data_IF_863860727446
#
_entry.id   IF_863860727446
#
_cell.length_a   1.000
_cell.length_b   1.000
_cell.length_c   1.000
_cell.angle_alpha   90.00
_cell.angle_beta   90.00
_cell.angle_gamma   90.00
#
_symmetry.space_group_name_H-M   'P 1'
#
loop_
_entity.id
_entity.type
_entity.pdbx_description
1 polymer ?
#
# COMPACT_ATOMS: atom_id res chain seq x y z
N UNK A 1 -37.54 -22.65 -51.46
CA UNK A 1 -36.09 -22.45 -51.91
C UNK A 1 -35.76 -21.70 -50.93
N UNK A 2 -36.27 -21.20 -49.58
CA UNK A 2 -36.09 -20.25 -48.32
C UNK A 2 -35.40 -21.11 -47.50
N UNK A 3 -35.34 -22.71 -47.34
CA UNK A 3 -35.16 -23.86 -45.87
C UNK A 3 -33.81 -23.69 -46.05
N UNK A 4 -32.98 -23.24 -47.26
CA UNK A 4 -31.47 -23.66 -47.18
C UNK A 4 -30.87 -22.77 -46.27
N UNK A 5 -31.05 -21.52 -46.05
CA UNK A 5 -30.39 -20.28 -45.67
C UNK A 5 -30.44 -20.37 -43.90
N UNK A 6 -31.96 -20.76 -43.63
CA UNK A 6 -32.66 -20.49 -42.69
C UNK A 6 -31.81 -21.96 -41.71
N UNK A 7 -31.51 -22.25 -41.96
CA UNK A 7 -30.80 -23.83 -41.44
C UNK A 7 -29.51 -23.21 -40.94
N UNK A 8 -28.46 -22.52 -41.88
CA UNK A 8 -27.61 -22.25 -41.01
C UNK A 8 -27.23 -21.22 -40.18
N UNK A 9 -28.60 -20.20 -40.73
CA UNK A 9 -28.88 -19.12 -39.66
C UNK A 9 -28.87 -19.22 -38.36
N UNK A 10 -29.92 -20.26 -38.15
CA UNK A 10 -30.33 -20.95 -37.04
C UNK A 10 -29.36 -21.69 -36.18
N UNK A 11 -28.64 -22.40 -36.96
CA UNK A 11 -27.27 -23.06 -36.14
C UNK A 11 -26.86 -21.66 -35.29
N UNK A 12 -26.28 -20.65 -36.21
CA UNK A 12 -25.13 -19.71 -35.62
C UNK A 12 -26.18 -19.02 -34.44
N UNK A 13 -27.55 -18.70 -34.29
CA UNK A 13 -27.94 -18.98 -33.50
C UNK A 13 -28.12 -18.94 -32.22
N UNK A 14 -28.20 -20.33 -32.16
CA UNK A 14 -28.31 -21.22 -31.07
C UNK A 14 -26.66 -21.17 -30.52
N UNK A 15 -25.47 -21.07 -31.81
CA UNK A 15 -24.46 -20.81 -31.05
C UNK A 15 -23.87 -20.18 -30.21
N UNK A 16 -24.14 -18.67 -30.88
CA UNK A 16 -24.09 -17.42 -30.17
C UNK A 16 -25.27 -17.16 -28.89
N UNK A 17 -26.24 -17.83 -29.16
CA UNK A 17 -27.24 -17.50 -27.22
C UNK A 17 -26.34 -18.64 -26.57
N UNK A 18 -26.06 -19.72 -26.90
CA UNK A 18 -25.24 -20.51 -25.97
C UNK A 18 -24.04 -20.21 -25.39
N UNK A 19 -23.18 -19.88 -26.43
CA UNK A 19 -22.34 -18.96 -26.20
C UNK A 19 -21.84 -17.82 -25.13
N UNK A 20 -23.17 -16.77 -25.31
CA UNK A 20 -23.67 -16.21 -24.64
C UNK A 20 -23.90 -16.51 -22.92
N UNK A 21 -24.62 -17.30 -22.77
CA UNK A 21 -25.57 -17.88 -21.68
C UNK A 21 -24.22 -18.37 -20.87
N UNK A 22 -23.14 -18.76 -21.37
CA UNK A 22 -22.23 -20.02 -20.85
C UNK A 22 -21.37 -18.65 -20.33
N UNK A 23 -21.03 -17.65 -21.15
CA UNK A 23 -19.91 -16.45 -21.03
C UNK A 23 -20.75 -15.81 -19.80
N UNK A 24 -22.00 -15.79 -19.77
CA UNK A 24 -22.58 -15.26 -18.30
C UNK A 24 -22.73 -15.47 -17.15
N UNK A 25 -22.59 -17.17 -17.28
CA UNK A 25 -23.01 -17.73 -15.94
C UNK A 25 -21.36 -18.08 -15.69
N UNK A 26 -20.49 -18.11 -16.74
CA UNK A 26 -19.08 -18.57 -16.37
C UNK A 26 -18.57 -17.62 -15.53
N UNK A 27 -18.56 -15.82 -15.77
CA UNK A 27 -18.02 -14.86 -15.65
C UNK A 27 -19.10 -14.81 -14.30
N UNK A 28 -20.01 -14.66 -14.16
CA UNK A 28 -21.08 -14.54 -12.86
C UNK A 28 -20.30 -15.34 -11.69
N UNK A 29 -20.53 -16.52 -12.06
CA UNK A 29 -19.28 -17.61 -10.44
C UNK A 29 -18.00 -17.16 -10.07
N UNK A 30 -17.12 -17.05 -11.45
CA UNK A 30 -15.93 -16.18 -11.57
C UNK A 30 -16.07 -14.93 -10.45
N UNK A 31 -17.16 -14.21 -10.74
CA UNK A 31 -17.21 -12.79 -9.97
C UNK A 31 -17.62 -13.16 -8.50
N UNK A 32 -18.52 -14.44 -8.39
CA UNK A 32 -19.06 -14.91 -6.88
C UNK A 32 -17.75 -15.24 -6.06
N UNK A 33 -17.18 -15.97 -7.30
CA UNK A 33 -15.67 -16.84 -6.30
C UNK A 33 -14.52 -15.74 -5.58
N UNK A 34 -14.68 -14.66 -6.37
CA UNK A 34 -14.22 -13.10 -6.28
C UNK A 34 -14.35 -12.60 -5.13
N UNK A 35 -15.44 -12.65 -4.89
CA UNK A 35 -16.06 -11.89 -3.35
C UNK A 35 -16.62 -13.08 -2.08
N UNK A 36 -15.81 -13.90 -2.43
CA UNK A 36 -16.19 -15.19 -1.20
C UNK A 36 -14.50 -15.49 -0.68
N UNK A 37 -13.20 -13.93 -1.33
CA UNK A 37 -11.70 -14.01 -0.38
C UNK A 37 -12.13 -13.76 0.48
N UNK A 38 -11.06 -13.71 1.47
CA UNK A 38 -11.23 -13.32 2.95
C UNK A 38 -10.41 -12.07 2.76
N UNK A 39 -10.89 -10.74 3.22
CA UNK A 39 -10.10 -9.74 3.01
C UNK A 39 -8.72 -9.31 3.23
N UNK A 40 -7.95 -8.99 2.54
CA UNK A 40 -6.02 -8.91 3.33
C UNK A 40 -6.19 -8.13 4.73
N UNK A 41 -6.67 -6.83 4.48
CA UNK A 41 -6.85 -6.05 5.97
C UNK A 41 -7.73 -6.81 6.87
N UNK A 42 -7.53 -7.17 8.26
CA UNK A 42 -8.43 -7.10 9.19
C UNK A 42 -9.45 -5.55 9.44
N UNK A 43 -10.58 -5.96 10.08
CA UNK A 43 -11.71 -4.94 9.73
C UNK A 43 -11.10 -3.29 10.44
N UNK A 44 -11.45 -2.59 10.42
CA UNK A 44 -10.90 -1.41 10.00
C UNK A 44 -11.42 -0.29 11.42
N UNK A 45 -11.12 -0.98 12.84
CA UNK A 45 -11.50 -0.42 14.05
C UNK A 45 -11.64 1.03 14.25
N UNK A 46 -10.59 1.70 13.49
CA UNK A 46 -10.60 3.67 13.63
C UNK A 46 -11.55 4.05 12.56
N UNK A 47 -11.80 3.40 11.40
CA UNK A 47 -13.11 3.81 10.76
C UNK A 47 -14.34 3.40 11.11
N UNK A 48 -15.20 2.47 11.99
CA UNK A 48 -15.78 2.02 12.71
C UNK A 48 -16.38 2.79 13.52
N UNK A 49 -15.26 2.91 14.45
CA UNK A 49 -15.19 4.19 15.60
C UNK A 49 -15.72 5.32 15.06
N UNK A 50 -15.21 5.96 14.15
CA UNK A 50 -15.42 7.32 13.23
C UNK A 50 -17.29 6.70 12.91
N UNK A 51 -17.54 6.23 12.11
CA UNK A 51 -19.12 5.97 11.64
C UNK A 51 -19.83 5.54 13.14
N UNK A 52 -19.33 5.02 13.52
CA UNK A 52 -20.28 5.17 14.90
C UNK A 52 -20.58 6.99 15.24
N UNK A 53 -19.54 7.26 15.84
CA UNK A 53 -19.52 9.18 15.85
C UNK A 53 -20.55 9.77 15.05
N UNK A 54 -20.25 9.71 14.01
CA UNK A 54 -21.21 9.91 12.89
C UNK A 54 -22.62 9.72 13.00
N UNK A 55 -22.81 8.28 13.59
CA UNK A 55 -24.32 7.96 14.16
C UNK A 55 -24.85 8.10 15.23
N UNK A 56 -24.04 8.34 15.87
CA UNK A 56 -24.02 8.92 17.25
C UNK A 56 -25.11 10.50 17.81
N UNK A 57 -26.79 10.13 18.35
CA UNK A 57 -27.21 11.17 18.69
C UNK A 57 -27.31 11.62 20.08
N UNK A 58 -26.94 12.46 21.33
CA UNK A 58 -26.85 13.65 20.21
C UNK A 58 -25.80 13.57 19.39
N UNK A 59 -25.48 14.98 18.60
CA UNK A 59 -23.99 15.24 17.31
C UNK A 59 -23.21 15.07 18.16
N UNK A 60 -21.99 14.46 17.49
CA UNK A 60 -20.89 14.59 18.29
C UNK A 60 -19.81 16.14 17.91
N UNK A 61 -19.09 16.45 18.71
CA UNK A 61 -18.93 17.61 18.69
C UNK A 61 -17.94 17.86 17.42
N UNK A 62 -17.55 18.74 16.86
CA UNK A 62 -16.87 18.75 15.56
C UNK A 62 -15.36 18.29 15.69
N UNK A 63 -14.83 18.79 16.88
CA UNK A 63 -13.55 19.15 17.32
C UNK A 63 -12.93 17.21 17.34
N UNK A 64 -13.91 16.67 18.09
CA UNK A 64 -13.86 15.04 18.23
C UNK A 64 -13.86 14.02 17.00
N UNK A 65 -14.76 14.51 15.72
CA UNK A 65 -15.09 14.06 14.41
C UNK A 65 -13.53 14.36 13.68
N UNK A 66 -12.84 15.44 13.99
CA UNK A 66 -11.52 15.59 13.01
C UNK A 66 -10.37 14.85 13.57
N UNK A 67 -10.62 14.71 15.04
CA UNK A 67 -9.37 13.90 15.55
C UNK A 67 -9.95 12.24 15.31
N UNK A 68 -10.80 12.08 15.22
CA UNK A 68 -11.07 10.42 14.76
C UNK A 68 -10.91 10.45 13.58
N UNK A 69 -10.96 11.12 12.41
CA UNK A 69 -10.78 11.39 11.21
C UNK A 69 -9.06 11.15 10.97
N UNK A 70 -8.53 11.99 11.59
CA UNK A 70 -7.17 11.99 11.99
C UNK A 70 -6.59 10.49 12.50
N UNK A 71 -7.21 10.05 13.37
CA UNK A 71 -7.08 8.56 13.86
C UNK A 71 -6.93 7.64 12.93
N UNK A 72 -8.14 7.81 12.09
CA UNK A 72 -8.47 6.78 11.00
C UNK A 72 -7.12 7.11 9.52
N UNK A 73 -7.06 8.12 9.28
CA UNK A 73 -5.47 8.26 8.58
C UNK A 73 -4.47 7.40 9.08
N UNK A 74 -4.24 8.02 10.16
CA UNK A 74 -2.67 7.42 10.91
C UNK A 74 -3.14 6.13 10.36
N UNK A 75 -4.29 5.30 10.62
CA UNK A 75 -4.06 3.55 10.70
C UNK A 75 -4.12 3.45 9.14
N UNK A 76 -4.73 4.07 8.33
CA UNK A 76 -4.47 3.69 6.57
C UNK A 76 -3.28 4.20 6.23
N UNK A 77 -2.02 4.87 6.90
CA UNK A 77 -0.48 5.15 6.48
C UNK A 77 0.37 3.85 7.00
N UNK A 78 -0.44 3.30 8.21
CA UNK A 78 0.11 1.88 9.15
C UNK A 78 -0.02 1.00 7.81
N UNK A 79 -0.99 1.27 7.04
CA UNK A 79 -1.29 0.08 6.14
C UNK A 79 -0.67 0.30 4.77
N UNK A 80 -0.43 1.19 4.43
CA UNK A 80 0.31 1.61 3.25
C UNK A 80 1.80 1.13 3.56
N UNK A 81 2.24 1.31 4.88
CA UNK A 81 3.81 1.16 5.03
C UNK A 81 4.29 -0.72 4.72
N UNK A 82 2.66 -1.40 5.48
CA UNK A 82 2.81 -2.79 5.80
C UNK A 82 2.77 -3.43 3.94
N UNK A 83 1.59 -2.81 3.69
CA UNK A 83 1.28 -2.92 1.92
C UNK A 83 2.50 -2.45 1.24
N UNK A 84 2.80 -1.63 1.17
CA UNK A 84 4.51 -1.42 0.45
C UNK A 84 5.62 -2.60 0.95
N UNK A 85 5.81 -2.99 1.96
CA UNK A 85 7.31 -3.74 2.46
C UNK A 85 6.42 -5.45 1.92
N UNK A 86 4.99 -5.63 1.49
CA UNK A 86 4.58 -6.97 1.37
C UNK A 86 5.00 -6.71 -0.22
N UNK A 87 4.57 -5.87 -0.69
CA UNK A 87 4.26 -5.60 -2.24
C UNK A 87 5.78 -6.37 -3.05
N UNK A 88 6.85 -5.90 -2.26
CA UNK A 88 8.04 -6.22 -2.60
C UNK A 88 8.46 -7.74 -2.26
N UNK A 89 8.50 -8.10 -0.97
CA UNK A 89 8.29 -9.15 -0.64
C UNK A 89 7.74 -10.59 -1.58
N UNK A 90 6.35 -10.24 -1.89
CA UNK A 90 5.25 -10.73 -2.99
C UNK A 90 5.61 -10.89 -4.38
N UNK A 91 6.66 -9.80 -4.90
CA UNK A 91 6.79 -9.80 -6.15
C UNK A 91 8.06 -11.18 -6.18
N UNK A 92 8.84 -11.18 -5.47
CA UNK A 92 10.03 -11.88 -5.21
C UNK A 92 9.53 -13.64 -5.37
N UNK A 93 8.53 -13.64 -4.21
CA UNK A 93 7.89 -14.79 -4.25
C UNK A 93 7.14 -15.61 -4.95
N UNK A 94 6.42 -15.09 -6.05
CA UNK A 94 5.38 -15.05 -6.79
C UNK A 94 6.63 -15.21 -8.17
N UNK A 95 7.41 -14.71 -8.34
CA UNK A 95 8.51 -15.31 -8.98
C UNK A 95 9.21 -16.45 -9.11
N UNK A 96 9.19 -17.19 -7.91
CA UNK A 96 9.88 -18.20 -7.56
C UNK A 96 8.40 -19.51 -8.05
N UNK A 97 7.38 -19.17 -8.00
CA UNK A 97 6.31 -20.31 -8.13
C UNK A 97 5.87 -20.22 -6.16
N UNK A 98 6.30 -19.78 -5.35
CA UNK A 98 6.19 -20.37 -4.08
C UNK A 98 4.66 -19.46 -3.66
N UNK A 99 3.81 -18.63 -4.22
CA UNK A 99 2.82 -17.90 -3.78
C UNK A 99 1.31 -18.14 -5.09
N UNK A 100 0.26 -18.74 -5.19
CA UNK A 100 -0.38 -18.75 -5.80
C UNK A 100 -0.77 -16.89 -6.78
N UNK A 101 -1.23 -17.32 -7.70
CA UNK A 101 -2.03 -15.68 -8.63
C UNK A 101 -3.38 -15.61 -8.27
N UNK A 102 -4.06 -16.54 -7.38
CA UNK A 102 -5.04 -15.74 -6.50
C UNK A 102 -4.82 -15.05 -5.20
N UNK A 103 -3.39 -15.16 -4.49
CA UNK A 103 -2.87 -13.85 -3.68
C UNK A 103 -2.46 -13.28 -4.55
N UNK A 104 -2.14 -12.84 -5.36
CA UNK A 104 -1.81 -11.60 -6.25
C UNK A 104 -3.29 -10.64 -6.64
N UNK A 105 -3.94 -11.62 -7.05
CA UNK A 105 -5.23 -10.82 -7.10
C UNK A 105 -5.69 -10.17 -6.04
N UNK A 106 -5.29 -10.90 -4.55
CA UNK A 106 -6.14 -10.41 -3.34
C UNK A 106 -5.07 -9.27 -2.91
N UNK A 107 -4.23 -9.18 -2.95
CA UNK A 107 -3.42 -8.30 -2.93
C UNK A 107 -3.69 -6.98 -3.58
N UNK A 108 -3.49 -7.21 -5.14
CA UNK A 108 -3.88 -5.96 -5.92
C UNK A 108 -5.02 -5.22 -5.63
N UNK A 109 -6.79 -6.36 -5.14
CA UNK A 109 -7.68 -5.97 -4.66
C UNK A 109 -7.91 -5.07 -3.50
N UNK A 110 -6.64 -5.35 -2.05
CA UNK A 110 -6.26 -4.72 -1.07
C UNK A 110 -5.84 -3.44 -1.24
N UNK A 111 -4.82 -3.19 -2.69
CA UNK A 111 -4.62 -1.59 -2.47
C UNK A 111 -5.46 -1.34 -3.52
N UNK A 112 -6.47 -1.71 -4.01
CA UNK A 112 -7.51 -0.61 -4.73
C UNK A 112 -8.56 -0.56 -3.67
N UNK A 113 -8.56 -1.32 -2.55
CA UNK A 113 -9.34 -0.86 -1.40
C UNK A 113 -8.84 0.28 -0.25
N UNK A 114 -7.51 0.13 -0.44
CA UNK A 114 -6.98 1.25 0.23
C UNK A 114 -6.57 2.65 -0.38
N UNK A 115 -6.82 2.55 -1.83
CA UNK A 115 -6.74 3.78 -2.41
C UNK A 115 -7.84 4.30 -2.68
N UNK A 116 -8.78 3.56 -2.46
CA UNK A 116 -10.56 3.85 -2.20
C UNK A 116 -10.59 5.07 -1.08
N UNK A 117 -10.20 3.63 0.03
CA UNK A 117 -10.25 4.73 1.49
C UNK A 117 -9.64 5.97 1.76
N UNK A 118 -8.53 5.56 0.89
CA UNK A 118 -7.44 6.94 1.46
C UNK A 118 -8.14 8.20 0.59
N UNK A 119 -8.93 8.30 -0.73
CA UNK A 119 -9.96 9.02 -1.39
C UNK A 119 -10.85 9.62 -0.79
N UNK A 120 -11.71 8.92 -0.06
CA UNK A 120 -13.04 8.93 0.94
C UNK A 120 -12.57 9.70 1.92
N UNK A 121 -11.46 9.62 2.92
CA UNK A 121 -10.78 10.42 3.33
C UNK A 121 -10.53 11.72 3.24
N UNK A 122 -9.88 11.89 2.34
CA UNK A 122 -9.26 13.03 1.63
C UNK A 122 -10.67 13.82 1.15
N UNK A 123 -11.73 13.15 0.96
CA UNK A 123 -12.84 13.90 0.63
C UNK A 123 -13.85 14.23 1.86
N UNK A 124 -13.57 13.22 2.94
CA UNK A 124 -14.78 13.91 4.15
C UNK A 124 -13.75 14.93 4.82
N UNK A 125 -12.17 15.23 4.78
CA UNK A 125 -11.44 16.07 5.23
C UNK A 125 -12.08 17.32 4.39
N UNK A 126 -12.13 17.50 3.00
CA UNK A 126 -12.91 18.56 2.63
C UNK A 126 -13.38 18.83 2.99
N UNK A 127 -14.58 18.15 3.39
CA UNK A 127 -16.13 18.65 3.76
C UNK A 127 -16.11 19.23 5.14
N UNK A 128 -15.28 18.94 6.04
CA UNK A 128 -14.65 19.50 7.41
C UNK A 128 -13.94 21.31 7.35
N UNK A 129 -13.32 20.99 6.32
CA UNK A 129 -12.08 22.38 5.82
C UNK A 129 -11.31 22.14 4.62
N UNK A 130 -11.81 22.63 3.36
CA UNK A 130 -11.32 23.06 2.03
C UNK A 130 -10.16 23.41 2.05
N UNK A 131 -9.40 22.29 1.68
CA UNK A 131 -7.35 22.33 1.71
C UNK A 131 -6.96 21.37 2.70
N UNK A 132 -7.72 20.82 3.88
CA UNK A 132 -7.16 20.14 4.71
C UNK A 132 -7.00 18.74 4.18
N UNK A 133 -7.66 17.72 3.51
CA UNK A 133 -7.45 16.45 2.81
C UNK A 133 -6.37 16.94 2.45
N UNK A 134 -5.26 17.83 1.92
CA UNK A 134 -4.11 17.92 1.27
C UNK A 134 -2.93 17.42 2.39
N UNK A 135 -3.06 18.13 3.73
CA UNK A 135 -2.58 18.42 4.38
C UNK A 135 -2.28 16.71 5.17
N UNK A 136 -3.68 16.53 5.83
CA UNK A 136 -3.99 15.11 6.58
C UNK A 136 -3.46 13.96 6.97
N UNK A 137 -2.82 13.65 5.39
CA UNK A 137 -1.72 12.56 5.34
C UNK A 137 -0.29 12.30 6.18
N UNK A 138 0.06 14.38 5.67
CA UNK A 138 1.32 14.44 6.28
C UNK A 138 1.07 14.25 7.35
N UNK A 139 0.44 15.39 8.23
CA UNK A 139 0.30 15.14 9.49
C UNK A 139 0.09 13.96 10.15
N UNK A 140 -0.63 13.09 9.17
CA UNK A 140 -1.17 11.51 9.86
C UNK A 140 0.40 10.94 10.01
N UNK A 141 1.50 10.90 8.87
CA UNK A 141 2.44 9.88 8.61
C UNK A 141 3.51 10.39 9.97
N UNK A 142 3.51 11.90 10.02
CA UNK A 142 4.18 12.37 10.91
C UNK A 142 4.06 11.89 12.84
N UNK A 143 2.33 11.73 12.55
CA UNK A 143 1.84 10.99 13.95
C UNK A 143 2.33 9.36 14.05
N UNK A 144 2.12 8.92 13.34
CA UNK A 144 2.39 7.37 12.73
C UNK A 144 3.93 6.89 12.94
N UNK A 145 4.84 8.18 12.37
CA UNK A 145 6.08 7.45 13.07
C UNK A 145 6.33 8.29 14.76
N UNK A 146 5.51 8.94 15.10
CA UNK A 146 5.93 9.26 16.28
C UNK A 146 5.15 7.91 17.62
N UNK A 147 4.37 7.62 17.04
CA UNK A 147 3.57 6.69 17.55
C UNK A 147 4.62 5.66 17.07
N UNK A 148 5.12 5.30 16.64
CA UNK A 148 6.19 4.23 16.19
C UNK A 148 7.50 4.32 17.19
N UNK A 149 7.89 5.19 17.34
CA UNK A 149 8.82 5.61 18.18
C UNK A 149 8.67 5.28 19.80
N UNK A 150 7.39 6.11 20.00
CA UNK A 150 6.69 5.98 21.27
C UNK A 150 6.81 4.77 21.99
N UNK A 151 6.19 3.59 21.16
CA UNK A 151 6.23 1.86 21.08
C UNK A 151 7.57 1.44 21.61
N UNK A 152 8.47 1.74 20.50
CA UNK A 152 9.78 1.43 20.57
C UNK A 152 10.34 1.60 22.09
N UNK A 153 10.34 2.92 22.52
CA UNK A 153 10.98 3.56 23.68
C UNK A 153 9.93 2.71 25.19
N UNK A 154 8.91 2.48 24.70
CA UNK A 154 8.01 1.73 26.35
C UNK A 154 7.88 0.40 25.87
N UNK A 155 8.02 -0.36 24.76
CA UNK A 155 8.87 -1.43 24.96
C UNK A 155 10.29 -1.70 25.59
N UNK A 156 11.41 -0.85 25.34
CA UNK A 156 12.47 -0.92 25.45
C UNK A 156 13.10 -1.75 26.86
N UNK A 157 11.60 -0.90 28.14
CA UNK A 157 11.57 -1.20 29.31
C UNK A 157 11.43 -2.46 29.28
N UNK A 158 10.53 -3.32 28.86
CA UNK A 158 10.11 -4.16 28.89
C UNK A 158 10.54 -5.36 28.76
N UNK A 159 11.69 -5.40 27.14
CA UNK A 159 12.49 -6.03 26.71
C UNK A 159 13.77 -5.85 27.86
N UNK A 160 14.44 -4.88 28.17
CA UNK A 160 15.29 -4.89 29.18
C UNK A 160 15.00 -5.87 30.66
N UNK A 161 13.61 -5.44 31.46
CA UNK A 161 14.04 -6.59 32.40
C UNK A 161 13.25 -7.85 32.03
N UNK A 162 13.15 -8.27 31.01
CA UNK A 162 12.93 -9.86 30.56
C UNK A 162 13.97 -10.47 30.42
N UNK A 163 15.10 -9.27 29.38
CA UNK A 163 16.53 -9.87 29.22
C UNK A 163 17.81 -10.12 30.39
N UNK A 164 17.54 -9.75 31.77
CA UNK A 164 17.70 -9.38 32.57
C UNK A 164 17.35 -10.65 33.57
N UNK A 165 16.39 -10.67 33.24
CA UNK A 165 15.39 -12.46 33.94
C UNK A 165 16.33 -13.21 33.32
N UNK A 166 15.84 -13.07 31.84
CA UNK A 166 16.88 -14.41 30.86
C UNK A 166 18.58 -14.61 31.20
N UNK A 167 19.17 -13.55 31.58
CA UNK A 167 20.63 -13.65 31.69
C UNK A 167 20.60 -14.21 33.25
N UNK A 168 19.72 -13.46 34.40
CA UNK A 168 20.04 -13.92 35.70
C UNK A 168 20.00 -15.84 35.72
N UNK A 169 19.23 -16.31 34.72
CA UNK A 169 18.71 -17.58 34.56
C UNK A 169 20.24 -18.41 34.04
N UNK A 170 20.25 -17.60 33.28
CA UNK A 170 21.70 -18.14 32.51
C UNK A 170 22.94 -18.64 33.13
N UNK A 171 22.93 -17.04 34.21
CA UNK A 171 23.82 -17.09 34.75
C UNK A 171 23.85 -18.50 35.70
N UNK A 172 22.94 -18.29 36.32
CA UNK A 172 22.25 -19.33 37.26
C UNK A 172 22.72 -20.87 36.78
N UNK A 173 22.65 -21.30 35.84
CA UNK A 173 23.28 -22.46 35.29
C UNK A 173 24.56 -22.54 34.85
N UNK A 174 25.13 -21.53 34.24
CA UNK A 174 26.62 -21.55 33.66
C UNK A 174 27.66 -21.41 35.00
N UNK A 175 27.11 -21.43 36.34
CA UNK A 175 27.74 -20.98 37.36
C UNK A 175 27.73 -22.95 38.19
N UNK A 176 26.74 -23.12 37.99
CA UNK A 176 26.94 -24.85 38.65
C UNK A 176 27.63 -25.55 37.75
N UNK A 177 28.86 -25.77 37.48
CA UNK A 177 30.11 -26.47 36.85
C UNK A 177 31.16 -26.75 38.08
N UNK A 178 31.65 -27.35 39.14
CA UNK A 178 31.97 -27.93 39.97
C UNK A 178 32.86 -28.93 38.73
N UNK A 179 33.58 -28.99 37.62
CA UNK A 179 34.59 -30.11 37.33
C UNK A 179 35.84 -29.98 38.15
N UNK A 180 35.98 -31.54 38.93
CA UNK A 180 36.93 -31.72 39.51
C UNK A 180 37.57 -32.59 38.14
N UNK A 181 38.63 -32.09 38.34
CA UNK A 181 39.90 -33.06 37.46
C UNK A 181 40.50 -33.70 38.82
N UNK A 182 40.59 -34.95 38.23
CA UNK A 182 41.30 -35.71 38.37
C UNK A 182 43.36 -35.42 37.91
N UNK A 183 44.01 -35.37 38.32
CA UNK A 183 45.60 -35.38 38.77
C UNK A 183 46.14 -36.16 38.36
N UNK A 184 47.29 -36.76 37.60
CA UNK A 184 48.40 -37.43 37.49
C UNK A 184 48.54 -38.85 36.31
N UNK A 185 49.43 -38.75 36.03
CA UNK A 185 50.94 -38.60 35.92
C UNK A 185 51.34 -38.62 34.38
N UNK A 186 52.43 -37.49 34.71
CA UNK A 186 53.40 -37.30 33.10
C UNK A 186 54.12 -38.09 32.24
N UNK A 187 54.36 -38.05 31.05
CA UNK A 187 55.15 -38.46 30.49
C UNK A 187 56.15 -37.34 29.22
N UNK A 188 57.17 -36.93 29.27
CA UNK A 188 57.79 -35.88 28.83
C UNK A 188 57.85 -35.92 27.17
N UNK A 189 57.91 -35.46 26.02
CA UNK A 189 58.21 -34.91 25.03
C UNK A 189 58.62 -33.60 24.59
N UNK A 190 59.93 -32.72 25.37
CA UNK A 190 60.05 -31.69 24.93
C UNK A 190 61.56 -32.07 24.09
N UNK A 191 60.57 -31.78 22.53
CA UNK A 191 61.79 -31.08 21.63
C UNK A 191 60.62 -30.23 20.67
N UNK A 192 60.89 -29.44 20.19
CA UNK A 192 61.93 -28.51 19.60
C UNK A 192 61.78 -27.08 19.34
N UNK A 193 63.02 -26.71 20.31
CA UNK A 193 63.05 -24.61 20.33
C UNK A 193 62.97 -24.07 18.53
N UNK A 194 62.40 -22.74 19.00
CA UNK A 194 62.85 -21.68 17.92
C UNK A 194 62.38 -22.13 16.19
N UNK A 195 61.34 -21.40 15.67
CA UNK A 195 62.01 -20.36 14.51
C UNK A 195 60.70 -19.72 14.19
N UNK A 196 60.82 -18.17 14.30
CA UNK A 196 60.02 -17.45 13.10
C UNK A 196 58.58 -17.70 13.83
N UNK A 197 57.61 -16.27 14.27
CA UNK A 197 58.23 -14.91 14.12
C UNK A 197 57.20 -13.85 13.18
N UNK A 198 56.99 -12.93 13.61
CA UNK A 198 55.50 -11.86 12.85
C UNK A 198 54.12 -12.86 11.94
N UNK A 199 53.09 -11.91 12.13
CA UNK A 199 53.07 -10.94 12.57
C UNK A 199 51.79 -10.07 13.01
N UNK A 200 51.23 -9.17 13.87
CA UNK A 200 50.25 -7.83 13.62
C UNK A 200 49.33 -8.39 13.72
N UNK A 201 48.17 -7.87 15.25
CA UNK A 201 47.32 -7.34 15.32
C UNK A 201 47.28 -5.95 14.17
N UNK A 202 46.07 -5.13 13.70
CA UNK A 202 44.09 -4.98 13.27
C UNK A 202 44.38 -3.89 12.75
N UNK A 203 43.13 -4.10 11.77
CA UNK A 203 42.48 -3.23 11.20
C UNK A 203 41.04 -3.30 10.69
N UNK A 204 39.94 -2.63 11.41
CA UNK A 204 39.45 -0.91 11.58
C UNK A 204 38.48 -1.47 10.27
N UNK A 205 37.03 -1.45 10.92
CA UNK A 205 36.00 -1.37 10.13
C UNK A 205 35.76 0.05 9.63
N UNK A 206 34.73 0.68 8.77
CA UNK A 206 34.33 1.59 7.82
C UNK A 206 33.04 1.63 7.79
N UNK A 207 32.39 2.30 8.73
CA UNK A 207 31.16 3.51 8.96
C UNK A 207 31.08 4.01 7.49
N UNK A 208 30.11 3.45 7.17
CA UNK A 208 29.17 4.67 6.23
C UNK A 208 27.73 4.63 6.20
N UNK A 209 27.16 5.60 6.49
CA UNK A 209 25.53 6.28 6.74
C UNK A 209 25.43 6.59 5.23
N UNK A 210 23.77 6.21 4.89
CA UNK A 210 23.09 6.72 3.79
C UNK A 210 21.48 6.91 4.21
N UNK A 211 20.97 7.85 4.40
CA UNK A 211 19.77 7.91 4.99
C UNK A 211 18.96 7.48 3.16
N UNK A 212 17.41 7.32 3.48
CA UNK A 212 16.19 7.47 2.57
C UNK A 212 15.54 8.28 2.69
N UNK A 213 15.89 9.60 2.78
CA UNK A 213 14.62 10.72 2.84
C UNK A 213 13.75 10.93 1.37
N UNK A 214 14.43 10.73 0.15
CA UNK A 214 14.25 11.06 -1.36
C UNK A 214 12.97 10.49 -1.87
N UNK A 215 12.34 9.43 -1.28
CA UNK A 215 11.00 8.40 -2.00
C UNK A 215 9.80 8.60 -2.00
N UNK A 216 9.27 9.86 -0.85
CA UNK A 216 7.77 9.95 -1.05
C UNK A 216 7.64 10.95 -1.89
N UNK A 217 8.56 11.98 -2.30
CA UNK A 217 8.73 13.12 -3.81
C UNK A 217 7.99 12.40 -5.32
N UNK A 218 8.06 10.98 -4.82
CA UNK A 218 8.08 10.74 -6.67
C UNK A 218 6.99 9.75 -6.70
N UNK A 219 6.29 9.88 -6.10
CA UNK A 219 4.70 9.22 -6.23
C UNK A 219 4.14 10.63 -6.53
N UNK A 220 4.30 12.03 -6.33
CA UNK A 220 3.55 12.97 -6.72
C UNK A 220 3.82 13.57 -7.98
N UNK A 221 5.21 13.34 -8.41
CA UNK A 221 6.05 13.73 -9.65
C UNK A 221 5.47 13.16 -11.34
N UNK A 222 5.21 11.72 -10.92
CA UNK A 222 4.85 10.75 -11.84
C UNK A 222 3.05 11.34 -12.57
N UNK A 223 2.58 12.00 -12.01
CA UNK A 223 1.08 12.16 -12.36
C UNK A 223 1.15 14.14 -13.02
N UNK A 224 2.43 14.69 -12.91
CA UNK A 224 2.36 16.18 -13.35
C UNK A 224 2.68 16.19 -14.91
N UNK A 225 3.83 15.01 -15.54
CA UNK A 225 3.88 14.95 -16.94
C UNK A 225 3.33 13.98 -18.04
N UNK A 226 2.34 13.95 -18.33
CA UNK A 226 0.86 13.66 -18.57
C UNK A 226 -0.12 14.29 -19.38
N UNK A 227 0.21 15.92 -18.39
CA UNK A 227 -0.60 17.34 -19.11
C UNK A 227 0.38 18.25 -19.74
N UNK A 228 1.35 18.02 -20.78
CA UNK A 228 1.94 19.20 -21.40
C UNK A 228 2.63 18.84 -22.69
N UNK A 229 2.33 18.34 -23.55
CA UNK A 229 2.11 19.78 -25.01
C UNK A 229 1.36 18.75 -26.40
N UNK A 230 0.78 19.55 -27.29
CA UNK A 230 0.31 19.36 -28.20
C UNK A 230 0.48 18.93 -29.42
N UNK A 231 -0.76 18.25 -30.26
CA UNK A 231 -0.77 18.62 -31.78
C UNK A 231 -1.99 18.30 -32.05
N UNK A 232 -3.15 19.05 -33.55
CA UNK A 232 -4.23 18.87 -33.60
C UNK A 232 -3.96 18.01 -34.56
N UNK A 233 -5.11 17.18 -34.88
CA UNK A 233 -5.94 17.14 -36.36
C UNK A 233 -7.14 16.63 -36.31
N UNK A 234 -8.07 17.31 -36.14
CA UNK A 234 -9.26 16.30 -36.70
C UNK A 234 -9.35 15.92 -38.09
N UNK A 235 -10.49 15.36 -38.45
CA UNK A 235 -11.91 16.04 -38.63
C UNK A 235 -12.99 15.41 -38.76
N UNK A 236 -14.01 15.92 -38.34
CA UNK A 236 -15.77 15.94 -38.00
C UNK A 236 -16.40 16.08 -39.51
N UNK A 237 -17.39 15.61 -39.87
CA UNK A 237 -17.69 16.10 -40.85
C UNK A 237 -19.29 17.33 -41.14
N UNK A 238 -19.19 17.82 -41.28
CA UNK A 238 -20.53 18.45 -41.48
C UNK A 238 -21.95 19.11 -40.79
N UNK A 239 -22.10 20.43 -40.70
CA UNK A 239 -23.30 21.01 -40.28
C UNK A 239 -23.51 22.51 -40.44
N UNK A 240 -24.04 22.39 -42.09
CA UNK A 240 -24.43 23.53 -42.84
C UNK A 240 -24.82 24.92 -41.14
N UNK A 241 -24.25 26.21 -42.13
CA UNK A 241 -25.40 27.48 -41.92
C UNK A 241 -24.86 28.34 -43.57
N UNK A 242 -25.95 29.09 -44.06
CA UNK A 242 -25.78 29.93 -44.86
C UNK A 242 -25.23 31.64 -44.88
N UNK A 243 -24.63 31.44 -46.07
CA UNK A 243 -24.01 32.45 -46.19
C UNK A 243 -24.92 33.92 -46.47
N UNK A 244 -23.51 34.99 -46.15
CA UNK A 244 -24.29 36.39 -46.12
C UNK A 244 -24.45 36.97 -47.64
N UNK A 245 -25.07 37.66 -48.08
CA UNK A 245 -25.37 38.79 -49.22
C UNK A 245 -26.44 39.76 -49.42
N UNK A 246 -26.02 41.19 -49.04
CA UNK A 246 -26.45 41.89 -50.12
C UNK A 246 -27.46 43.01 -49.25
N UNK A 247 -27.83 44.33 -49.55
CA UNK A 247 -28.83 45.14 -49.23
C UNK A 247 -28.56 46.38 -48.27
N UNK A 248 -28.12 47.57 -49.05
CA UNK A 248 -28.51 49.06 -48.10
C UNK A 248 -29.56 49.19 -47.58
N UNK A 249 -29.84 50.03 -46.44
CA UNK A 249 -31.08 51.13 -46.41
C UNK A 249 -31.14 51.58 -45.36
N UNK A 250 -30.64 53.02 -44.80
CA UNK A 250 -31.30 54.01 -45.00
C UNK A 250 -32.03 54.23 -42.79
N UNK A 251 -30.97 55.53 -42.20
CA UNK A 251 -31.80 56.15 -41.72
C UNK A 251 -32.07 56.24 -40.03
N UNK A 252 -31.81 57.58 -39.36
CA UNK A 252 -32.66 58.54 -38.16
C UNK A 252 -32.51 58.05 -36.77
N UNK A 253 -32.39 58.82 -36.06
CA UNK A 253 -32.33 58.82 -35.18
C UNK A 253 -31.87 58.40 -33.57
N UNK A 254 -31.12 59.28 -32.98
CA UNK A 254 -31.49 60.56 -32.11
C UNK A 254 -30.98 59.75 -30.72
N UNK A 255 -30.37 59.88 -29.66
CA UNK A 255 -30.58 60.47 -28.11
C UNK A 255 -31.71 60.24 -27.63
N UNK A 256 -31.85 59.55 -26.49
CA UNK A 256 -31.16 60.15 -24.99
C UNK A 256 -31.54 59.08 -24.52
#
# INVERSE_FOLDING_TARGET
MATSLFVPVAYITVLVTAMAIFSRVYRRRRAVSKTSIEPWFSNHPTREVYMSLLADEPPAPENLLKAALLSRAITDVQRIWRLKDDKTALASLHMRGLVGDDTMTRFAAAEKELEAEIVDVISEANTFKQGWGQFLFATATEMAQAEKTKEAVINMHKTRIAEEKRLARRAKYLLQKPQTQPSGPESQVQKVVAATGAAQSPAKVPLSQKEPSDSISQLTEGVRKESAEPKASMPVPSAVTPNSKGGGGKKKGKKK
#
